data_IF_243878970636
#
_entry.id   IF_243878970636
#
_cell.length_a   1.000
_cell.length_b   1.000
_cell.length_c   1.000
_cell.angle_alpha   90.00
_cell.angle_beta   90.00
_cell.angle_gamma   90.00
#
_symmetry.space_group_name_H-M   'P 1'
#
loop_
_entity.id
_entity.type
_entity.pdbx_description
1 polymer ?
#
# COMPACT_ATOMS: atom_id res chain seq x y z
N UNK A 1 -9.77 -12.93 5.53
CA UNK A 1 -10.29 -11.88 4.93
C UNK A 1 -10.96 -11.31 6.61
N UNK A 2 -10.93 -10.24 6.53
CA UNK A 2 -11.27 -9.25 7.30
C UNK A 2 -12.10 -7.98 6.63
N UNK A 3 -13.23 -7.59 6.84
CA UNK A 3 -14.14 -6.74 6.41
C UNK A 3 -14.64 -5.89 7.23
N UNK A 4 -14.88 -4.56 6.81
CA UNK A 4 -14.76 -3.00 7.21
C UNK A 4 -16.32 -2.49 6.68
N UNK A 5 -17.59 -2.83 6.69
CA UNK A 5 -18.60 -3.02 6.30
C UNK A 5 -18.37 -0.88 5.54
N UNK A 6 -18.66 -1.19 4.64
CA UNK A 6 -18.69 -0.06 3.35
C UNK A 6 -17.26 1.11 3.39
N UNK A 7 -16.56 0.67 3.88
CA UNK A 7 -14.84 0.88 4.13
C UNK A 7 -14.23 0.38 2.51
N UNK A 8 -13.67 -1.23 3.64
CA UNK A 8 -12.91 -1.78 2.78
C UNK A 8 -12.52 -3.49 3.13
N UNK A 9 -12.06 -4.28 2.06
CA UNK A 9 -12.08 -5.63 2.58
C UNK A 9 -10.59 -6.13 1.97
N UNK A 10 -9.73 -6.90 3.20
CA UNK A 10 -8.70 -7.32 3.11
C UNK A 10 -8.64 -8.52 3.14
N UNK A 11 -7.77 -8.93 2.35
CA UNK A 11 -7.69 -10.50 1.97
C UNK A 11 -5.70 -10.51 2.15
N UNK A 12 -5.92 -11.59 2.92
CA UNK A 12 -3.81 -11.58 3.42
C UNK A 12 -3.89 -13.51 3.41
N UNK A 13 -2.69 -13.40 2.89
CA UNK A 13 -1.76 -14.68 2.78
C UNK A 13 -1.17 -15.26 4.11
N UNK A 14 -0.84 -16.43 4.45
CA UNK A 14 -0.44 -17.09 5.79
C UNK A 14 1.02 -16.25 5.84
N UNK A 15 1.01 -15.47 7.18
CA UNK A 15 2.31 -15.18 7.58
C UNK A 15 2.28 -13.61 7.57
N UNK A 16 1.39 -13.20 7.31
CA UNK A 16 0.93 -11.94 6.69
C UNK A 16 0.50 -10.87 8.45
N UNK A 17 1.35 -9.66 8.92
CA UNK A 17 1.03 -8.98 9.77
C UNK A 17 0.54 -7.56 8.95
N UNK A 18 -0.84 -6.99 9.57
CA UNK A 18 -1.49 -5.81 9.49
C UNK A 18 -1.96 -5.56 10.91
N UNK A 19 -1.35 -3.70 11.13
CA UNK A 19 -2.04 -3.51 12.10
C UNK A 19 -2.96 -2.22 11.63
N UNK A 20 -4.19 -2.01 12.70
CA UNK A 20 -4.85 -0.95 12.04
C UNK A 20 -4.83 0.23 12.98
N UNK A 21 -4.71 1.46 12.22
CA UNK A 21 -4.08 3.35 13.20
C UNK A 21 -5.44 3.44 12.52
N UNK A 22 -6.58 3.62 13.55
CA UNK A 22 -7.95 4.46 12.80
C UNK A 22 -7.49 6.13 13.19
N UNK A 23 -7.82 7.16 12.65
CA UNK A 23 -7.61 8.36 13.21
C UNK A 23 -9.06 8.88 12.92
N UNK A 24 -9.45 10.40 13.51
CA UNK A 24 -10.29 10.64 13.29
C UNK A 24 -10.23 11.75 12.23
N UNK A 25 -11.02 12.63 11.26
CA UNK A 25 -12.11 11.36 10.71
C UNK A 25 -11.72 10.47 9.94
N UNK A 26 -12.58 9.78 9.88
CA UNK A 26 -12.31 8.40 8.54
C UNK A 26 -10.96 7.68 7.52
N UNK A 27 -10.01 8.43 7.87
CA UNK A 27 -9.06 7.47 7.25
C UNK A 27 -8.58 6.30 7.82
N UNK A 28 -9.13 5.10 6.74
CA UNK A 28 -8.44 4.01 7.15
C UNK A 28 -6.93 3.63 6.90
N UNK A 29 -5.86 3.73 7.81
CA UNK A 29 -4.73 3.34 7.54
C UNK A 29 -4.30 2.03 8.16
N UNK A 30 -3.62 0.80 7.72
CA UNK A 30 -3.15 0.37 7.35
C UNK A 30 -1.47 0.11 7.63
N UNK A 31 -0.97 -0.25 8.62
CA UNK A 31 0.38 -0.66 8.33
C UNK A 31 0.54 -2.06 8.23
N UNK A 32 1.54 -2.38 7.00
CA UNK A 32 1.68 -3.63 6.73
C UNK A 32 3.12 -4.24 7.46
N UNK A 33 3.70 -4.78 7.62
CA UNK A 33 4.98 -5.28 7.75
C UNK A 33 5.28 -6.40 7.60
N UNK A 34 4.59 -7.02 7.16
CA UNK A 34 5.09 -8.56 6.24
C UNK A 34 4.13 -9.07 5.28
N UNK A 35 4.42 -9.85 4.97
CA UNK A 35 4.03 -10.46 3.99
C UNK A 35 3.11 -9.90 2.52
N UNK A 36 1.67 -10.40 2.19
CA UNK A 36 1.28 -10.25 1.04
C UNK A 36 -0.17 -9.68 1.05
N UNK A 37 -1.10 -9.02 0.80
CA UNK A 37 -2.17 -8.17 1.13
C UNK A 37 -2.70 -7.80 -0.32
N UNK A 38 -4.25 -8.08 -0.19
CA UNK A 38 -5.00 -7.69 -1.21
C UNK A 38 -5.52 -6.58 -0.43
N UNK A 39 -5.87 -5.16 -1.08
CA UNK A 39 -6.68 -3.95 -0.64
C UNK A 39 -7.89 -3.47 -1.63
N UNK A 40 -8.98 -3.70 -1.06
CA UNK A 40 -9.89 -3.14 -1.43
C UNK A 40 -10.90 -1.63 -1.01
N UNK A 41 -10.87 -1.37 -2.30
CA UNK A 41 -11.65 -0.10 -1.16
C UNK A 41 -12.79 0.09 -1.76
N UNK A 42 -13.65 -0.15 -1.09
CA UNK A 42 -15.14 -0.42 -1.14
C UNK A 42 -16.30 1.18 -1.08
N UNK A 43 -15.62 2.14 -0.38
CA UNK A 43 -16.52 2.79 -0.25
C UNK A 43 -15.80 4.29 -0.33
N UNK A 44 -16.51 5.42 0.09
CA UNK A 44 -15.73 6.63 0.13
C UNK A 44 -14.50 7.74 0.71
N UNK A 45 -14.34 6.44 2.31
CA UNK A 45 -13.07 7.19 2.79
C UNK A 45 -11.87 6.73 2.22
N UNK A 46 -11.26 7.22 2.77
CA UNK A 46 -9.83 7.12 1.95
C UNK A 46 -9.15 5.53 2.16
N UNK A 47 -8.71 5.27 1.74
CA UNK A 47 -7.68 3.85 2.60
C UNK A 47 -6.13 3.75 2.07
N UNK A 48 -5.53 4.04 3.17
CA UNK A 48 -3.80 4.33 3.08
C UNK A 48 -3.55 3.12 3.76
N UNK A 49 -2.61 2.50 2.74
CA UNK A 49 -1.23 1.58 3.27
C UNK A 49 0.03 1.64 3.95
N UNK A 50 0.86 1.80 4.63
CA UNK A 50 1.78 2.26 4.85
C UNK A 50 2.81 0.90 5.37
N UNK A 51 3.69 0.65 4.03
CA UNK A 51 4.70 -0.38 4.21
C UNK A 51 5.82 0.69 4.54
N UNK A 52 6.65 -0.34 5.11
CA UNK A 52 7.81 0.32 5.41
C UNK A 52 7.90 2.05 5.45
N UNK A 53 8.81 2.89 4.41
CA UNK A 53 8.75 3.63 4.11
C UNK A 53 7.99 4.32 3.21
N UNK A 54 6.90 3.53 2.69
CA UNK A 54 6.06 3.55 1.28
C UNK A 54 4.74 3.53 1.96
N UNK A 55 4.10 4.91 1.82
CA UNK A 55 2.77 5.08 1.93
C UNK A 55 1.83 5.13 0.40
N UNK A 56 1.04 4.43 0.90
CA UNK A 56 0.36 4.03 -0.67
C UNK A 56 -1.30 4.47 -0.18
N UNK A 57 -1.75 5.28 -1.24
CA UNK A 57 -3.48 5.57 -1.00
C UNK A 57 -3.81 5.35 -1.69
N UNK A 58 -5.21 4.00 -1.99
CA UNK A 58 -5.56 2.93 -2.34
C UNK A 58 -6.75 3.44 -3.08
N UNK A 59 -7.18 4.11 -4.23
CA UNK A 59 -8.06 4.10 -4.91
C UNK A 59 -8.82 2.98 -5.90
N UNK A 60 -9.09 2.24 -5.40
CA UNK A 60 -9.50 0.72 -5.99
C UNK A 60 -9.04 -0.28 -5.38
N UNK A 61 -8.44 -1.74 -6.12
CA UNK A 61 -8.06 -2.78 -5.86
C UNK A 61 -6.33 -2.71 -5.98
N UNK A 62 -5.09 -3.06 -4.73
CA UNK A 62 -4.33 -3.04 -4.73
C UNK A 62 -3.59 -4.57 -4.33
N UNK A 63 -2.64 -4.57 -4.66
CA UNK A 63 -2.07 -5.90 -4.05
C UNK A 63 -0.62 -5.60 -3.83
N UNK A 64 -0.23 -5.67 -2.34
CA UNK A 64 1.39 -5.50 -1.64
C UNK A 64 2.10 -6.56 -1.10
N UNK A 65 2.94 -6.54 -1.91
CA UNK A 65 4.13 -7.54 -1.37
C UNK A 65 5.00 -7.48 -0.58
N UNK A 66 5.56 -7.82 0.37
CA UNK A 66 6.93 -7.29 1.08
C UNK A 66 7.96 -8.74 0.69
N UNK A 67 8.95 -8.11 -0.05
CA UNK A 67 10.09 -8.93 -0.31
C UNK A 67 11.01 -8.48 0.78
N UNK A 68 11.19 -9.57 1.79
CA UNK A 68 12.00 -9.43 3.43
C UNK A 68 13.71 -9.10 2.62
N UNK A 69 13.96 -10.40 1.95
CA UNK A 69 14.93 -10.72 1.49
C UNK A 69 15.95 -10.17 0.73
N UNK A 70 14.91 -9.53 -0.07
CA UNK A 70 15.11 -7.76 -0.84
C UNK A 70 15.40 -6.49 -0.38
N UNK A 71 14.30 -6.57 0.71
CA UNK A 71 13.87 -5.54 1.35
C UNK A 71 12.89 -4.50 0.15
N UNK A 72 12.45 -5.35 -0.68
CA UNK A 72 11.73 -4.87 -1.76
C UNK A 72 9.93 -4.42 -1.55
N UNK A 73 9.64 -3.80 -1.84
CA UNK A 73 7.62 -4.10 -1.89
C UNK A 73 7.04 -3.71 -3.29
N UNK A 74 6.50 -4.63 -3.61
CA UNK A 74 6.19 -4.83 -4.73
C UNK A 74 4.52 -5.03 -4.78
N UNK A 75 3.89 -3.55 -5.63
CA UNK A 75 2.79 -2.90 -5.58
C UNK A 75 1.87 -2.88 -6.62
N UNK A 76 1.14 -3.21 -6.92
CA UNK A 76 0.20 -4.13 -8.57
C UNK A 76 -1.68 -3.54 -8.41
N UNK A 77 -1.80 -2.95 -9.10
CA UNK A 77 -3.34 -1.91 -9.33
C UNK A 77 -3.88 -2.84 -10.11
N UNK A 78 -4.83 -3.40 -9.50
CA UNK A 78 -5.77 -4.57 -9.82
C UNK A 78 -6.98 -3.83 -11.17
N UNK A 79 -7.34 -2.95 -10.00
CA UNK A 79 -7.75 -2.21 -10.46
C UNK A 79 -8.02 -0.79 -9.91
N UNK A 80 -8.40 0.52 -10.94
CA UNK A 80 -8.29 1.77 -9.94
C UNK A 80 -7.20 2.51 -9.86
N UNK A 81 -6.82 3.21 -9.26
CA UNK A 81 -5.44 3.78 -9.39
C UNK A 81 -4.96 3.79 -7.90
N UNK A 82 -3.43 3.87 -7.06
CA UNK A 82 -2.86 3.95 -6.45
C UNK A 82 -2.38 5.16 -6.12
N UNK A 83 -1.96 6.30 -5.96
CA UNK A 83 -1.13 7.19 -5.14
C UNK A 83 0.03 6.88 -3.93
N UNK A 84 1.03 6.93 -4.28
CA UNK A 84 2.79 6.41 -3.45
C UNK A 84 3.07 7.50 -3.24
N UNK A 85 3.45 7.79 -1.91
CA UNK A 85 4.34 9.27 -1.43
C UNK A 85 5.85 8.45 -0.85
N UNK A 86 7.05 8.60 -0.93
CA UNK A 86 7.84 7.98 0.34
C UNK A 86 8.89 9.63 -0.01
N UNK A 87 9.66 9.36 1.27
CA UNK A 87 10.69 10.40 1.54
C UNK A 87 12.30 9.71 1.22
N UNK A 88 12.62 9.93 -0.10
CA UNK A 88 13.94 9.70 -0.78
C UNK A 88 15.04 9.74 0.26
N UNK A 89 16.44 9.28 0.25
CA UNK A 89 17.95 9.39 1.36
C UNK A 89 18.12 11.01 1.50
N UNK A 90 17.71 11.73 0.72
CA UNK A 90 18.02 13.33 0.52
C UNK A 90 16.71 14.07 1.35
N UNK A 91 15.51 13.36 2.16
CA UNK A 91 14.87 13.58 2.79
C UNK A 91 13.48 14.66 1.84
N UNK A 92 13.43 14.40 0.55
CA UNK A 92 13.21 14.82 -0.30
C UNK A 92 11.49 13.67 -0.36
N UNK A 93 10.45 14.35 -0.85
CA UNK A 93 9.70 13.86 -0.69
C UNK A 93 8.85 13.63 -1.83
N UNK A 94 8.77 11.90 -2.63
CA UNK A 94 8.38 11.59 -3.88
C UNK A 94 7.04 11.42 -3.79
N UNK A 95 6.01 12.13 -4.33
CA UNK A 95 4.94 11.05 -5.15
C UNK A 95 4.32 11.09 -6.53
N UNK A 96 3.55 10.07 -6.66
CA UNK A 96 2.76 9.69 -7.89
C UNK A 96 2.29 8.63 -7.80
N UNK A 97 1.35 8.51 -8.96
CA UNK A 97 -0.02 7.81 -9.37
C UNK A 97 0.50 6.58 -9.97
N UNK A 98 0.30 5.98 -9.60
CA UNK A 98 0.22 4.58 -9.97
C UNK A 98 -1.02 3.62 -10.98
N UNK A 99 -1.30 3.45 -11.95
CA UNK A 99 -3.07 3.40 -12.82
C UNK A 99 -2.90 1.90 -12.59
N UNK A 100 -3.90 1.35 -13.14
CA UNK A 100 -4.48 -0.05 -13.41
C UNK A 100 -3.86 -0.63 -14.50
N UNK A 101 -3.53 -1.90 -14.10
CA UNK A 101 -2.44 -2.91 -14.29
C UNK A 101 -1.21 -2.48 -14.75
N UNK A 102 -0.54 -1.27 -13.65
CA UNK A 102 0.65 -1.06 -13.30
C UNK A 102 1.42 -1.77 -12.71
N UNK A 103 2.36 -2.29 -12.36
CA UNK A 103 3.45 -2.43 -11.01
C UNK A 103 4.44 -1.06 -10.79
N UNK A 104 4.59 -0.94 -9.33
CA UNK A 104 5.89 -0.33 -9.22
C UNK A 104 6.61 -1.46 -7.55
N UNK A 105 7.82 -0.91 -7.81
CA UNK A 105 8.60 -1.77 -7.42
C UNK A 105 9.49 -0.33 -6.54
N UNK A 106 9.32 -0.75 -5.25
CA UNK A 106 9.96 0.73 -4.55
C UNK A 106 11.31 -0.08 -3.74
N UNK A 107 12.35 -0.21 -3.47
CA UNK A 107 13.49 -0.68 -2.47
C UNK A 107 13.42 -0.14 -1.54
N UNK A 108 13.59 -0.24 -0.45
CA UNK A 108 13.67 0.29 1.17
C UNK A 108 14.96 0.72 1.15
N UNK A 109 16.17 -0.31 1.32
CA UNK A 109 17.33 0.48 0.98
C UNK A 109 17.92 1.87 0.63
N UNK A 110 17.31 1.38 -0.89
CA UNK A 110 17.83 2.85 -1.85
C UNK A 110 16.82 3.61 -1.47
N UNK A 111 15.66 3.54 -1.08
CA UNK A 111 14.18 4.42 -1.08
C UNK A 111 14.18 4.73 -2.53
N UNK A 112 14.34 4.07 -3.47
CA UNK A 112 13.64 4.43 -4.94
C UNK A 112 12.77 3.94 -5.06
N UNK A 113 11.92 4.32 -6.34
CA UNK A 113 10.37 3.62 -6.79
C UNK A 113 10.94 3.27 -8.70
N UNK A 114 10.62 2.10 -9.25
CA UNK A 114 10.37 1.97 -10.40
C UNK A 114 9.25 1.49 -11.17
N UNK A 115 8.36 2.33 -11.47
CA UNK A 115 6.89 1.74 -12.49
C UNK A 115 7.56 1.10 -13.28
N UNK A 116 6.16 0.01 -13.71
CA UNK A 116 6.38 -0.79 -14.80
C UNK A 116 4.88 -0.97 -15.41
#
# INVERSE_FOLDING_TARGET
>A
TIEFDNACIIEMSENTSVNVIQTLPINLVFRQSDGSAVFNRTGENPLSVRTLSLLSDINGKAKITIDKDKNTIYLEVISGSTTVAYNDLEFISRQMTIEENQTYTFNQDTRKGVLR
#
